data_IF_856355772531
#
_entry.id   IF_856355772531
#
_cell.length_a   1.000
_cell.length_b   1.000
_cell.length_c   1.000
_cell.angle_alpha   90.00
_cell.angle_beta   90.00
_cell.angle_gamma   90.00
#
_symmetry.space_group_name_H-M   'P 1'
#
loop_
_entity.id
_entity.type
_entity.pdbx_description
1 polymer ?
#
# COMPACT_ATOMS: atom_id res chain seq x y z
N UNK A 1 5.61 -12.77 -30.94
CA UNK A 1 6.70 -12.51 -30.10
C UNK A 1 6.04 -12.14 -28.55
N UNK A 2 6.18 -12.88 -27.57
CA UNK A 2 5.49 -12.24 -26.83
C UNK A 2 6.65 -11.45 -25.61
N UNK A 3 5.41 -10.11 -25.55
CA UNK A 3 5.59 -9.04 -24.68
C UNK A 3 6.22 -9.78 -23.24
N UNK A 4 7.65 -9.43 -23.57
CA UNK A 4 8.55 -9.69 -22.34
C UNK A 4 8.19 -8.65 -20.75
N UNK A 5 7.50 -9.02 -20.14
CA UNK A 5 6.69 -8.35 -18.79
C UNK A 5 8.15 -8.01 -17.98
N UNK A 6 9.11 -7.49 -18.00
CA UNK A 6 10.29 -7.17 -16.76
C UNK A 6 9.82 -6.71 -16.08
N UNK A 7 9.90 -6.73 -14.78
CA UNK A 7 9.70 -6.52 -13.60
C UNK A 7 11.10 -5.31 -13.24
N UNK A 8 10.50 -4.83 -12.68
CA UNK A 8 11.59 -3.64 -11.84
C UNK A 8 11.64 -3.84 -11.12
N UNK A 9 12.45 -4.21 -9.52
CA UNK A 9 12.67 -4.17 -8.38
C UNK A 9 12.46 -3.11 -8.00
N UNK A 10 13.66 -1.99 -8.51
CA UNK A 10 13.61 -0.98 -8.24
C UNK A 10 12.00 0.09 -8.11
N UNK A 11 11.09 -0.19 -9.29
CA UNK A 11 9.75 0.21 -9.63
C UNK A 11 9.01 0.46 -8.53
N UNK A 12 8.85 -1.51 -8.10
CA UNK A 12 8.06 -1.49 -6.99
C UNK A 12 8.42 -1.28 -5.45
N UNK A 13 9.58 -1.16 -4.96
CA UNK A 13 9.87 -0.46 -3.48
C UNK A 13 10.02 0.82 -3.90
N UNK A 14 10.01 1.69 -4.85
CA UNK A 14 9.54 3.32 -5.00
C UNK A 14 8.37 3.32 -4.89
N UNK A 15 7.20 2.75 -5.50
CA UNK A 15 5.80 2.30 -5.79
C UNK A 15 5.59 2.16 -4.32
N UNK A 16 6.15 1.37 -3.64
CA UNK A 16 5.58 1.18 -2.26
C UNK A 16 5.76 2.19 -1.30
N UNK A 17 7.04 3.05 -1.36
CA UNK A 17 7.45 4.02 -0.53
C UNK A 17 6.35 5.03 -0.62
N UNK A 18 6.16 5.15 -1.79
CA UNK A 18 4.96 6.13 -2.56
C UNK A 18 3.36 5.75 -1.83
N UNK A 19 3.52 4.97 -2.18
CA UNK A 19 1.99 4.30 -1.47
C UNK A 19 1.86 4.67 -0.05
N UNK A 20 2.81 4.15 0.40
CA UNK A 20 2.99 4.63 2.24
C UNK A 20 2.75 5.51 2.66
N UNK A 21 3.59 6.67 1.75
CA UNK A 21 3.79 8.54 2.23
C UNK A 21 2.01 9.12 1.35
N UNK A 22 1.71 8.51 0.73
CA UNK A 22 0.39 9.19 0.27
C UNK A 22 -0.86 8.75 0.78
N UNK A 23 -0.47 7.34 1.41
CA UNK A 23 -1.58 7.06 2.43
C UNK A 23 -1.49 7.65 3.58
N UNK A 24 -0.43 8.40 3.97
CA UNK A 24 -0.55 8.51 5.53
C UNK A 24 -1.13 9.90 5.44
N UNK A 25 -1.04 10.76 4.30
CA UNK A 25 -1.22 12.13 3.60
C UNK A 25 -2.63 11.98 4.30
N UNK A 26 -3.27 10.94 2.98
CA UNK A 26 -4.99 10.95 3.08
C UNK A 26 -5.74 10.62 4.37
N UNK A 27 -4.58 9.87 5.49
CA UNK A 27 -5.20 9.53 6.62
C UNK A 27 -5.10 10.50 7.42
N UNK A 28 -4.59 11.39 7.37
CA UNK A 28 -4.16 12.81 7.80
C UNK A 28 -5.30 13.95 7.58
N UNK A 29 -5.39 13.54 6.30
CA UNK A 29 -6.65 14.31 5.92
C UNK A 29 -7.79 13.50 6.10
N UNK A 30 -8.35 12.39 6.21
CA UNK A 30 -9.03 12.20 6.69
C UNK A 30 -10.05 12.15 8.25
N UNK A 31 -8.53 12.46 9.31
CA UNK A 31 -8.85 12.94 10.78
C UNK A 31 -9.41 13.96 10.70
N UNK A 32 -8.41 14.85 9.79
CA UNK A 32 -9.10 16.57 9.61
C UNK A 32 -10.67 16.43 9.36
N UNK A 33 -11.05 16.02 8.28
CA UNK A 33 -12.71 16.27 7.63
C UNK A 33 -13.55 15.63 8.73
N UNK A 34 -13.26 14.45 9.41
CA UNK A 34 -13.51 13.77 10.72
C UNK A 34 -13.69 14.32 11.87
N UNK A 35 -12.70 14.98 12.04
CA UNK A 35 -12.74 16.07 13.69
C UNK A 35 -13.78 17.15 13.20
N UNK A 36 -13.65 18.31 11.50
CA UNK A 36 -14.31 19.57 11.42
C UNK A 36 -15.98 18.71 11.44
N UNK A 37 -16.79 17.23 11.31
CA UNK A 37 -17.52 16.89 11.00
C UNK A 37 -18.32 16.76 12.39
N UNK A 38 -17.09 16.13 13.47
CA UNK A 38 -17.74 16.21 14.87
C UNK A 38 -17.59 17.58 15.89
N UNK A 39 -17.02 18.25 15.15
CA UNK A 39 -17.24 19.91 15.76
C UNK A 39 -18.37 20.62 15.58
N UNK A 40 -18.97 20.35 14.35
CA UNK A 40 -20.19 20.59 13.45
C UNK A 40 -21.91 19.85 14.34
N UNK A 41 -21.04 19.05 15.50
CA UNK A 41 -22.39 18.12 16.29
C UNK A 41 -23.11 19.16 17.11
N UNK A 42 -22.21 20.19 17.74
CA UNK A 42 -22.90 20.87 18.65
C UNK A 42 -24.41 21.79 18.43
N UNK A 43 -24.35 21.41 17.68
CA UNK A 43 -25.72 22.41 16.67
C UNK A 43 -26.80 21.06 16.25
N UNK A 44 -26.45 19.75 16.34
CA UNK A 44 -27.51 18.79 16.07
C UNK A 44 -28.46 17.76 16.84
N UNK A 45 -29.35 17.83 17.02
CA UNK A 45 -30.58 17.44 17.90
C UNK A 45 -31.05 16.45 17.51
N UNK A 46 -31.83 15.20 18.21
CA UNK A 46 -32.41 14.46 17.80
C UNK A 46 -32.23 13.19 17.02
N UNK A 47 -33.04 12.41 16.43
CA UNK A 47 -32.53 10.98 15.61
C UNK A 47 -31.45 11.55 14.26
N UNK A 48 -31.59 12.35 13.92
CA UNK A 48 -31.15 13.13 12.85
C UNK A 48 -29.14 13.45 13.18
N UNK A 49 -29.28 13.50 14.67
CA UNK A 49 -27.97 13.26 15.24
C UNK A 49 -26.98 11.95 15.84
N UNK A 50 -28.04 11.47 15.99
CA UNK A 50 -27.41 10.18 15.96
C UNK A 50 -27.40 9.20 14.90
N UNK A 51 -27.81 9.60 13.57
CA UNK A 51 -27.60 9.05 12.65
C UNK A 51 -26.79 9.01 12.10
N UNK A 52 -26.04 11.02 12.07
CA UNK A 52 -25.37 11.18 11.78
C UNK A 52 -23.76 10.90 12.50
N UNK A 53 -23.98 10.61 13.50
CA UNK A 53 -22.55 10.06 14.72
C UNK A 53 -22.51 8.61 14.18
N UNK A 54 -23.74 7.88 13.34
CA UNK A 54 -22.95 6.69 13.53
C UNK A 54 -22.44 6.65 12.34
N UNK A 55 -23.08 7.41 11.16
CA UNK A 55 -22.42 7.19 9.95
C UNK A 55 -21.12 7.85 9.82
N UNK A 56 -20.30 8.80 11.12
CA UNK A 56 -19.15 9.33 11.07
C UNK A 56 -18.05 8.26 11.70
N UNK A 57 -18.56 7.10 12.53
CA UNK A 57 -18.17 5.97 13.35
C UNK A 57 -17.58 4.82 12.26
N UNK A 58 -18.84 4.53 10.98
CA UNK A 58 -18.33 3.99 9.76
C UNK A 58 -17.58 4.84 9.22
N UNK A 59 -17.84 6.19 9.08
CA UNK A 59 -16.75 6.63 8.19
C UNK A 59 -15.22 6.41 8.51
N UNK A 60 -14.94 6.26 10.17
CA UNK A 60 -13.51 6.47 10.55
C UNK A 60 -13.32 4.65 10.88
N UNK A 61 -14.09 3.90 11.06
CA UNK A 61 -13.87 2.81 10.98
C UNK A 61 -13.23 2.11 9.21
N UNK A 62 -14.12 2.78 8.69
CA UNK A 62 -13.65 2.49 6.82
C UNK A 62 -12.12 3.10 6.38
N UNK A 63 -11.95 4.27 7.32
CA UNK A 63 -11.32 4.57 7.07
C UNK A 63 -9.53 4.00 7.46
N UNK A 64 -9.40 3.88 9.00
CA UNK A 64 -8.44 3.05 9.47
C UNK A 64 -8.35 1.64 8.77
N UNK A 65 -9.49 0.99 7.82
CA UNK A 65 -9.30 -0.36 7.12
C UNK A 65 -8.67 0.03 5.58
N UNK A 66 -8.60 1.16 5.42
CA UNK A 66 -8.06 1.67 4.11
C UNK A 66 -6.92 1.41 4.14
N UNK A 67 -5.93 2.51 5.16
CA UNK A 67 -4.87 2.99 5.19
C UNK A 67 -3.84 1.33 6.02
N UNK A 68 -4.89 0.61 6.91
CA UNK A 68 -4.24 -0.49 6.70
C UNK A 68 -4.13 -1.49 5.53
N UNK A 69 -4.94 -1.46 4.91
CA UNK A 69 -4.69 -1.99 3.47
C UNK A 69 -3.56 -1.61 2.35
N UNK A 70 -3.51 -0.14 2.50
CA UNK A 70 -2.68 0.82 1.68
C UNK A 70 -1.25 -0.20 2.84
N UNK A 71 -1.22 0.28 3.90
CA UNK A 71 0.11 -0.19 4.24
C UNK A 71 0.55 -1.50 4.14
N UNK A 72 -0.36 -3.11 3.92
CA UNK A 72 -0.32 -4.34 3.13
C UNK A 72 0.54 -4.25 2.18
N UNK A 73 -0.18 -3.06 1.33
CA UNK A 73 0.09 -3.11 -0.20
C UNK A 73 1.61 -2.90 -0.55
N UNK A 74 1.81 -1.71 0.50
CA UNK A 74 3.22 -1.29 0.43
C UNK A 74 4.25 -2.34 0.85
N UNK A 75 4.10 -2.91 1.74
CA UNK A 75 4.65 -3.62 2.17
C UNK A 75 4.89 -5.32 1.13
N UNK A 76 3.65 -5.70 0.69
CA UNK A 76 3.83 -6.39 -0.60
C UNK A 76 4.37 -6.09 -1.51
N UNK A 77 4.75 -4.76 -1.84
CA UNK A 77 5.92 -4.19 -2.93
C UNK A 77 6.77 -4.55 -2.97
N UNK A 78 7.37 -4.32 -1.48
CA UNK A 78 8.77 -4.65 -1.11
C UNK A 78 9.00 -6.08 -1.08
N UNK A 79 8.50 -6.73 -0.81
CA UNK A 79 8.64 -8.52 -0.45
C UNK A 79 8.56 -9.06 -1.85
N UNK A 80 7.67 -8.10 -2.66
CA UNK A 80 7.65 -8.60 -4.16
C UNK A 80 9.05 -8.58 -4.86
N UNK A 81 9.43 -7.11 -4.58
CA UNK A 81 11.08 -6.28 -5.01
C UNK A 81 11.92 -7.36 -4.29
N UNK A 82 12.11 -7.92 -3.06
CA UNK A 82 13.09 -8.57 -2.72
C UNK A 82 12.92 -9.87 -3.28
N UNK A 83 11.86 -10.82 -3.47
CA UNK A 83 11.66 -12.00 -4.30
C UNK A 83 12.09 -11.87 -5.75
N UNK A 84 12.13 -10.98 -6.09
CA UNK A 84 12.83 -11.12 -8.17
C UNK A 84 13.99 -10.98 -7.82
N UNK A 85 14.33 -9.93 -6.94
CA UNK A 85 15.95 -9.71 -6.92
C UNK A 85 16.55 -11.38 -5.99
N UNK A 86 15.94 -11.56 -5.86
CA UNK A 86 16.96 -13.26 -5.18
C UNK A 86 16.41 -14.11 -6.03
N UNK A 87 15.53 -13.86 -7.06
CA UNK A 87 15.02 -15.27 -8.13
C UNK A 87 16.50 -14.98 -9.01
N UNK A 88 16.81 -13.72 -9.37
CA UNK A 88 17.50 -13.29 -10.62
C UNK A 88 19.03 -13.81 -10.18
N UNK A 89 19.17 -13.34 -8.79
CA UNK A 89 20.93 -14.02 -8.11
C UNK A 89 20.87 -15.49 -8.38
N UNK A 90 19.73 -15.99 -8.33
CA UNK A 90 19.80 -17.79 -8.09
C UNK A 90 19.88 -18.03 -9.71
N UNK A 91 19.35 -17.40 -10.64
CA UNK A 91 19.11 -17.68 -12.36
C UNK A 91 20.34 -17.29 -12.66
N UNK A 92 21.18 -15.94 -12.17
CA UNK A 92 22.32 -15.80 -13.13
C UNK A 92 23.37 -16.72 -12.27
N UNK A 93 23.47 -17.09 -11.14
CA UNK A 93 24.59 -18.18 -10.43
C UNK A 93 24.75 -19.72 -10.96
N UNK A 94 23.11 -20.18 -11.15
CA UNK A 94 22.89 -21.21 -12.27
C UNK A 94 23.51 -21.31 -13.86
N UNK A 95 22.90 -20.24 -14.35
CA UNK A 95 23.76 -19.52 -15.77
C UNK A 95 25.32 -19.66 -15.94
N UNK A 96 26.08 -18.62 -14.63
CA UNK A 96 27.45 -18.98 -14.47
C UNK A 96 27.92 -19.96 -14.61
N UNK A 97 27.45 -21.41 -13.74
CA UNK A 97 27.77 -22.56 -13.57
C UNK A 97 27.73 -23.44 -14.56
N UNK A 98 26.60 -23.10 -15.36
CA UNK A 98 26.27 -24.11 -16.97
C UNK A 98 27.61 -23.65 -17.71
N UNK A 99 27.66 -22.22 -17.35
CA UNK A 99 28.65 -21.70 -18.75
C UNK A 99 29.87 -22.31 -18.70
N UNK A 100 30.31 -22.08 -17.15
CA UNK A 100 31.53 -22.37 -16.80
C UNK A 100 32.06 -24.23 -16.90
N UNK A 101 30.65 -24.86 -17.12
CA UNK A 101 30.64 -26.08 -17.12
C UNK A 101 30.59 -26.62 -19.16
N UNK A 102 30.80 -25.74 -19.60
CA UNK A 102 30.43 -25.75 -21.04
C UNK A 102 31.62 -25.56 -21.62
N UNK A 103 32.76 -24.75 -21.05
CA UNK A 103 34.13 -24.49 -21.71
C UNK A 103 35.06 -25.14 -20.30
N UNK A 104 34.82 -26.05 -20.43
CA UNK A 104 35.77 -27.02 -19.54
C UNK A 104 35.71 -28.56 -20.04
#
# INVERSE_FOLDING_TARGET
MANEIRVSPEALSQTGNELAARGETLHALQRSCHGEAEAAQSGWVGSSAEALSGLLDGWAATSSAHIRRIGKHSCDMHFAAADFIFTEQINAKELGDIGAARFH
#
